data_IF_709640953306
#
_entry.id   IF_709640953306
#
_cell.length_a   1.000
_cell.length_b   1.000
_cell.length_c   1.000
_cell.angle_alpha   90.00
_cell.angle_beta   90.00
_cell.angle_gamma   90.00
#
_symmetry.space_group_name_H-M   'P 1'
#
loop_
_entity.id
_entity.type
_entity.pdbx_description
1 polymer ?
#
# COMPACT_ATOMS: atom_id res chain seq x y z
N UNK A 1 -8.57 -4.87 16.31
CA UNK A 1 -7.48 -4.18 17.18
C UNK A 1 -7.38 -2.98 16.56
N UNK A 2 -6.97 -2.75 15.36
CA UNK A 2 -6.52 -1.83 14.30
C UNK A 2 -6.55 -0.75 14.88
N UNK A 3 -8.11 -0.35 15.49
CA UNK A 3 -8.62 0.82 15.70
C UNK A 3 -8.32 1.22 17.14
N UNK A 4 -8.24 0.11 18.05
CA UNK A 4 -7.60 0.66 19.81
C UNK A 4 -6.37 1.11 19.34
N UNK A 5 -5.80 0.97 18.33
CA UNK A 5 -4.19 1.04 18.40
C UNK A 5 -4.02 2.47 17.89
N UNK A 6 -4.75 2.76 16.66
CA UNK A 6 -4.84 4.61 16.51
C UNK A 6 -5.01 5.03 17.85
N UNK A 7 -6.68 4.93 18.55
CA UNK A 7 -6.59 5.68 19.13
C UNK A 7 -5.73 5.83 20.70
N UNK A 8 -5.22 5.01 20.74
CA UNK A 8 -4.04 5.00 22.08
C UNK A 8 -2.59 5.66 21.38
N UNK A 9 -2.46 5.92 19.77
CA UNK A 9 -1.48 6.61 19.31
C UNK A 9 -1.70 7.90 19.67
N UNK A 10 -3.12 8.45 19.74
CA UNK A 10 -3.59 9.72 19.89
C UNK A 10 -3.11 10.50 20.95
N UNK A 11 -3.45 9.26 22.26
CA UNK A 11 -3.05 9.74 23.62
C UNK A 11 -1.98 10.29 23.79
N UNK A 12 -0.81 10.31 23.10
CA UNK A 12 0.87 11.08 22.58
C UNK A 12 0.76 11.91 21.93
N UNK A 13 -0.43 12.87 21.22
CA UNK A 13 -0.85 13.61 20.39
C UNK A 13 -0.27 15.00 20.90
N UNK A 14 -0.27 15.00 22.38
CA UNK A 14 0.18 16.40 23.30
C UNK A 14 1.51 16.42 23.66
N UNK A 15 2.35 15.23 22.97
CA UNK A 15 3.59 15.27 23.57
C UNK A 15 4.87 16.04 22.46
N UNK A 16 6.11 16.19 23.46
CA UNK A 16 6.76 17.29 22.39
C UNK A 16 7.19 16.54 21.59
N UNK A 17 7.83 15.12 21.82
CA UNK A 17 8.75 14.54 21.28
C UNK A 17 7.89 13.61 19.99
N UNK A 18 6.43 13.59 19.73
CA UNK A 18 5.05 13.00 18.91
C UNK A 18 4.66 13.98 18.13
N UNK A 19 4.89 14.00 17.06
CA UNK A 19 4.06 14.19 15.75
C UNK A 19 2.82 13.33 15.16
N UNK A 20 1.90 13.14 16.35
CA UNK A 20 0.72 12.48 15.90
C UNK A 20 -0.34 13.04 15.70
N UNK A 21 -1.02 12.80 14.72
CA UNK A 21 -2.37 13.38 14.45
C UNK A 21 -3.78 12.81 13.94
N UNK A 22 -4.48 12.62 14.10
CA UNK A 22 -6.10 12.06 13.24
C UNK A 22 -5.72 12.26 11.75
N UNK A 23 -5.98 11.60 10.82
CA UNK A 23 -5.94 11.88 9.79
C UNK A 23 -8.21 12.14 9.76
N UNK A 24 -8.26 13.28 9.31
CA UNK A 24 -9.87 13.58 9.24
C UNK A 24 -10.02 14.24 7.57
N UNK A 25 -10.62 13.08 6.89
CA UNK A 25 -10.45 13.27 5.40
C UNK A 25 -11.35 14.50 4.56
N UNK A 26 -12.28 14.78 6.08
CA UNK A 26 -13.35 15.45 5.67
C UNK A 26 -12.25 17.16 6.33
N UNK A 27 -11.61 17.40 6.53
CA UNK A 27 -10.51 18.17 6.91
C UNK A 27 -9.92 18.48 5.66
N UNK A 28 -9.27 17.70 4.78
CA UNK A 28 -8.97 18.22 3.56
C UNK A 28 -9.35 18.76 2.79
N UNK A 29 -10.80 18.89 2.67
CA UNK A 29 -11.50 19.92 1.58
C UNK A 29 -12.36 21.30 2.45
N UNK A 30 -12.56 21.42 3.73
CA UNK A 30 -13.78 21.72 4.08
C UNK A 30 -12.90 22.68 5.51
N UNK A 31 -13.06 24.30 5.54
CA UNK A 31 -12.50 24.68 6.68
C UNK A 31 -13.45 25.27 7.41
N UNK A 32 -13.14 23.79 8.38
CA UNK A 32 -14.77 24.11 9.56
C UNK A 32 -13.71 24.27 11.06
N UNK A 33 -14.42 25.03 11.96
CA UNK A 33 -13.85 25.06 13.45
C UNK A 33 -12.95 23.44 14.12
N UNK A 34 -13.43 22.55 13.41
CA UNK A 34 -13.27 20.84 14.47
C UNK A 34 -11.47 20.46 13.71
N UNK A 35 -11.13 21.66 12.23
CA UNK A 35 -10.20 20.93 11.83
C UNK A 35 -8.73 21.81 11.93
N UNK A 36 -8.98 22.92 13.31
CA UNK A 36 -8.00 23.49 13.62
C UNK A 36 -6.73 22.59 14.18
N UNK A 37 -5.62 22.66 13.43
CA UNK A 37 -4.69 21.92 14.36
C UNK A 37 -4.58 20.67 13.41
N UNK A 38 -5.61 20.23 12.57
CA UNK A 38 -5.75 18.95 11.80
C UNK A 38 -5.39 19.34 10.12
N UNK A 39 -4.63 19.98 9.69
CA UNK A 39 -4.67 20.65 8.30
C UNK A 39 -2.73 20.68 7.73
N UNK A 40 -2.02 19.66 8.78
CA UNK A 40 -1.14 19.96 8.91
C UNK A 40 -0.46 18.32 8.42
N UNK A 41 -1.15 17.87 7.58
CA UNK A 41 -0.76 16.52 7.19
C UNK A 41 0.67 16.35 6.44
N UNK A 42 1.16 15.12 6.63
CA UNK A 42 2.64 15.01 6.14
C UNK A 42 2.41 14.77 4.82
N UNK A 43 3.39 14.69 4.02
CA UNK A 43 2.79 13.83 2.55
C UNK A 43 3.95 12.61 2.70
N UNK A 44 4.05 11.59 2.42
CA UNK A 44 4.74 10.21 2.25
C UNK A 44 6.25 10.83 1.95
N UNK A 45 6.38 11.21 1.55
CA UNK A 45 7.92 12.07 1.30
C UNK A 45 8.34 12.68 2.72
N UNK A 46 7.49 12.79 3.08
CA UNK A 46 8.19 14.04 4.37
C UNK A 46 8.37 13.02 5.86
N UNK A 47 7.40 11.98 5.79
CA UNK A 47 8.09 11.23 6.50
C UNK A 47 9.04 10.88 7.00
N UNK A 48 9.83 10.49 5.42
CA UNK A 48 11.40 10.09 5.59
C UNK A 48 11.98 11.06 5.93
N UNK A 49 11.88 12.32 6.46
CA UNK A 49 12.51 13.18 7.70
C UNK A 49 12.55 13.17 9.57
N UNK A 50 11.87 12.14 9.99
CA UNK A 50 11.41 11.27 11.06
C UNK A 50 12.44 10.62 10.80
N UNK A 51 13.27 9.83 11.95
CA UNK A 51 13.70 8.75 12.05
C UNK A 51 12.99 7.62 12.83
N UNK A 52 11.70 7.72 13.36
CA UNK A 52 10.68 7.15 13.92
C UNK A 52 9.86 7.53 13.38
N UNK A 53 8.86 6.16 12.88
CA UNK A 53 7.71 5.90 12.27
C UNK A 53 6.52 5.29 12.78
N UNK A 54 5.20 5.42 13.74
CA UNK A 54 4.34 4.65 13.84
C UNK A 54 3.48 4.28 12.74
N UNK A 55 3.33 3.00 12.89
CA UNK A 55 2.78 2.28 11.49
C UNK A 55 1.59 1.69 12.95
N UNK A 56 -0.18 2.42 12.28
CA UNK A 56 -1.14 1.50 12.94
C UNK A 56 -2.19 1.49 11.67
N UNK A 57 -2.45 -0.03 11.85
CA UNK A 57 -3.76 -0.28 11.21
C UNK A 57 -4.83 0.77 11.08
N UNK A 58 -6.23 -0.03 10.45
CA UNK A 58 -7.13 0.67 10.79
C UNK A 58 -8.76 -0.24 10.54
N UNK A 59 -9.27 -0.43 9.37
CA UNK A 59 -10.60 -1.33 9.47
C UNK A 59 -9.93 -2.39 8.71
N UNK A 60 -8.89 -2.46 8.29
CA UNK A 60 -8.02 -3.81 7.65
C UNK A 60 -6.56 -2.75 8.07
N UNK A 61 -5.68 -4.00 6.73
CA UNK A 61 -4.31 -3.08 6.67
C UNK A 61 -4.16 -1.80 6.62
N UNK A 62 -3.43 -1.40 6.70
CA UNK A 62 -2.88 0.27 6.77
C UNK A 62 -1.56 0.31 5.11
N UNK A 63 -2.54 0.93 4.13
CA UNK A 63 -1.71 1.00 2.57
C UNK A 63 -0.16 1.73 2.91
N UNK A 64 -0.67 2.32 3.87
CA UNK A 64 0.66 3.31 4.62
C UNK A 64 1.99 2.83 4.94
N UNK A 65 2.13 1.28 4.93
CA UNK A 65 3.29 0.61 5.69
C UNK A 65 4.32 0.32 4.65
N UNK A 66 3.90 0.29 3.52
CA UNK A 66 4.63 -0.18 2.11
C UNK A 66 4.93 1.36 1.82
N UNK A 67 5.34 2.36 2.19
CA UNK A 67 5.70 3.90 1.34
C UNK A 67 6.34 4.22 3.21
N UNK A 68 5.93 4.04 4.49
CA UNK A 68 7.03 4.26 5.41
C UNK A 68 8.39 2.93 5.68
N UNK A 69 7.95 1.64 4.86
CA UNK A 69 9.24 0.93 4.95
C UNK A 69 10.19 1.27 3.61
N UNK A 70 9.80 2.40 3.08
CA UNK A 70 10.32 3.03 1.96
C UNK A 70 11.19 4.18 2.54
N UNK A 71 10.79 4.60 3.73
CA UNK A 71 12.11 5.55 4.38
C UNK A 71 13.28 4.83 5.04
N UNK A 72 14.65 5.41 5.17
CA UNK A 72 15.80 5.11 6.09
C UNK A 72 15.21 5.40 7.36
N UNK A 73 14.10 4.70 7.82
CA UNK A 73 13.42 5.03 9.32
C UNK A 73 13.13 3.91 10.03
N UNK A 74 12.98 3.61 11.19
CA UNK A 74 13.08 2.70 12.01
C UNK A 74 11.10 2.99 12.20
N UNK A 75 10.35 1.67 11.57
CA UNK A 75 9.10 1.80 11.61
C UNK A 75 8.55 0.44 12.66
N UNK A 76 8.12 1.57 13.47
CA UNK A 76 7.29 1.00 14.56
C UNK A 76 5.35 0.82 14.84
N UNK A 77 5.21 -0.86 14.97
CA UNK A 77 3.98 -1.13 15.06
C UNK A 77 3.53 -1.86 15.87
N UNK A 78 2.32 -1.64 16.73
CA UNK A 78 1.81 -3.03 17.33
C UNK A 78 2.04 -4.00 16.78
N UNK A 79 1.08 -5.27 17.12
CA UNK A 79 0.79 -6.52 16.90
C UNK A 79 0.16 -5.94 15.45
N UNK A 80 0.64 -6.85 14.00
CA UNK A 80 -0.38 -6.85 13.52
C UNK A 80 -1.51 -7.62 12.99
N UNK A 81 -2.54 -7.57 12.87
CA UNK A 81 -3.75 -8.24 12.47
C UNK A 81 -4.02 -8.43 10.83
N UNK A 82 -3.75 -8.13 9.68
CA UNK A 82 -3.90 -8.02 8.50
C UNK A 82 -2.87 -7.86 7.98
N UNK A 83 -2.47 -9.00 6.97
CA UNK A 83 -1.49 -9.28 6.09
C UNK A 83 -1.70 -8.38 4.91
N UNK A 84 -0.52 -8.01 4.16
CA UNK A 84 -0.75 -7.49 2.87
C UNK A 84 0.70 -8.43 2.07
N UNK A 85 0.71 -8.70 0.79
CA UNK A 85 1.55 -9.48 -0.08
C UNK A 85 2.93 -9.87 0.15
N UNK A 86 3.76 -8.77 1.01
CA UNK A 86 4.75 -8.31 1.53
C UNK A 86 5.28 -9.22 3.01
N UNK A 87 3.62 -9.04 3.69
CA UNK A 87 4.24 -9.15 5.29
C UNK A 87 4.51 -10.47 5.62
N UNK A 88 5.29 -11.38 4.97
CA UNK A 88 5.81 -12.40 4.54
C UNK A 88 7.38 -12.49 5.03
N UNK A 89 7.62 -11.17 4.26
CA UNK A 89 9.25 -10.73 4.65
C UNK A 89 9.24 -9.55 6.03
N UNK A 90 8.24 -9.69 6.68
CA UNK A 90 8.90 -8.95 7.61
C UNK A 90 9.57 -9.63 8.68
N UNK A 91 10.66 -8.72 9.45
CA UNK A 91 11.09 -9.81 10.05
C UNK A 91 11.03 -9.00 11.25
N UNK A 92 10.77 -9.41 12.65
CA UNK A 92 10.40 -8.65 14.27
C UNK A 92 10.61 -9.26 14.96
N UNK A 93 11.96 -10.39 14.67
CA UNK A 93 12.65 -10.83 15.67
C UNK A 93 14.01 -10.09 16.44
N UNK A 94 13.46 -9.93 17.49
CA UNK A 94 14.77 -8.99 18.26
C UNK A 94 16.28 -9.66 18.25
N UNK A 95 15.94 -10.60 17.99
CA UNK A 95 17.29 -11.95 18.12
C UNK A 95 18.13 -12.09 16.43
N UNK A 96 17.02 -11.74 15.45
CA UNK A 96 17.43 -12.11 14.18
C UNK A 96 18.18 -10.58 13.71
N UNK A 97 19.50 -11.18 13.06
CA UNK A 97 20.20 -9.43 12.90
C UNK A 97 19.54 -9.15 11.10
N UNK A 98 18.52 -9.61 10.97
CA UNK A 98 18.21 -9.37 9.69
C UNK A 98 16.49 -8.64 9.88
N UNK A 99 16.22 -8.10 10.99
CA UNK A 99 15.04 -7.45 11.63
C UNK A 99 15.09 -5.83 10.82
N UNK A 100 13.78 -6.11 10.40
CA UNK A 100 13.57 -4.60 9.26
C UNK A 100 12.26 -3.76 10.02
N UNK A 101 11.88 -4.57 11.09
CA UNK A 101 10.56 -3.50 11.74
C UNK A 101 10.53 -4.15 12.92
N UNK A 102 9.45 -3.53 13.51
CA UNK A 102 9.74 -3.42 15.26
C UNK A 102 7.87 -3.47 15.40
N UNK A 103 7.53 -4.39 16.03
CA UNK A 103 6.59 -4.92 16.85
C UNK A 103 7.03 -4.53 18.46
N UNK A 104 5.98 -3.31 18.83
CA UNK A 104 6.02 -3.14 20.64
C UNK A 104 4.97 -4.64 21.36
N UNK A 105 5.59 -5.00 22.63
CA UNK A 105 6.77 -4.60 23.37
C UNK A 105 8.20 -5.32 22.25
N UNK A 106 9.16 -4.65 22.13
CA UNK A 106 10.10 -5.09 21.54
C UNK A 106 11.28 -4.32 21.62
N UNK A 107 12.94 -4.50 21.66
CA UNK A 107 13.60 -4.04 21.65
C UNK A 107 14.38 -3.78 20.77
N UNK A 108 14.54 -2.48 20.67
CA UNK A 108 15.42 -1.91 19.26
C UNK A 108 16.96 -2.27 18.88
N UNK A 109 17.23 -2.09 17.63
CA UNK A 109 18.58 -2.88 17.04
C UNK A 109 18.88 -1.28 16.18
N UNK A 110 20.51 -1.10 16.37
CA UNK A 110 20.78 0.40 15.70
C UNK A 110 20.93 0.23 14.01
N UNK A 111 21.18 -1.40 14.16
CA UNK A 111 21.12 -1.09 12.14
C UNK A 111 19.50 -1.50 11.11
N UNK A 112 18.51 -1.72 12.10
CA UNK A 112 17.44 -1.85 11.46
C UNK A 112 16.57 -1.06 10.43
N UNK A 113 17.19 0.21 10.32
CA UNK A 113 16.96 1.35 9.03
C UNK A 113 18.02 0.49 8.11
N UNK A 114 18.79 0.16 8.01
CA UNK A 114 19.97 -0.02 7.53
C UNK A 114 19.15 -1.52 6.77
N UNK A 115 18.45 -2.41 7.80
CA UNK A 115 18.32 -4.08 7.09
C UNK A 115 16.21 -3.31 5.98
N UNK A 116 15.46 -2.63 6.70
CA UNK A 116 14.55 -2.17 5.92
C UNK A 116 15.14 -1.45 4.52
N UNK A 117 15.76 -0.50 4.78
CA UNK A 117 16.12 -0.35 3.11
C UNK A 117 16.94 -1.19 2.53
N UNK A 118 18.32 -1.77 2.88
CA UNK A 118 18.53 -3.04 1.98
C UNK A 118 18.19 -4.08 1.49
N UNK A 119 17.24 -4.47 2.57
CA UNK A 119 16.40 -6.04 2.45
C UNK A 119 15.22 -5.78 2.04
N UNK A 120 14.26 -4.81 2.14
CA UNK A 120 12.90 -4.43 2.24
C UNK A 120 12.67 -4.17 0.85
N UNK A 121 13.31 -2.38 1.34
CA UNK A 121 12.95 -1.19 0.03
C UNK A 121 13.88 -1.86 -1.30
N UNK A 122 15.58 -1.95 -0.93
CA UNK A 122 15.80 -2.52 -2.36
C UNK A 122 16.15 -3.63 -3.03
N UNK A 123 15.29 -4.79 -2.34
CA UNK A 123 15.80 -5.77 -2.67
C UNK A 123 13.81 -6.35 -2.97
N UNK A 124 12.41 -6.37 -1.89
CA UNK A 124 11.44 -6.94 -2.32
C UNK A 124 10.35 -5.96 -2.81
N UNK A 125 10.61 -4.60 -2.16
CA UNK A 125 9.55 -3.35 -2.57
C UNK A 125 9.71 -3.08 -3.59
N UNK A 126 10.81 -2.66 -4.35
CA UNK A 126 11.03 -2.63 -5.77
C UNK A 126 9.89 -2.32 -6.82
N UNK A 127 9.91 -1.28 -7.49
CA UNK A 127 8.70 -1.39 -8.80
C UNK A 127 8.55 -2.76 -9.48
N UNK A 128 10.06 -3.06 -9.45
CA UNK A 128 10.28 -4.48 -10.47
C UNK A 128 10.14 -5.27 -9.75
N UNK A 129 10.25 -5.77 -8.35
CA UNK A 129 10.09 -6.80 -7.40
C UNK A 129 8.17 -6.74 -7.52
N UNK A 130 7.84 -6.00 -6.75
CA UNK A 130 6.26 -5.24 -7.23
C UNK A 130 5.60 -6.30 -8.25
N UNK A 131 6.07 -5.61 -9.53
CA UNK A 131 5.32 -6.42 -10.62
C UNK A 131 5.95 -7.63 -11.17
N UNK A 132 7.18 -8.18 -10.79
CA UNK A 132 7.30 -9.07 -10.79
C UNK A 132 6.18 -10.27 -9.81
N UNK A 133 5.99 -10.05 -8.89
CA UNK A 133 5.41 -10.75 -7.89
C UNK A 133 3.92 -10.57 -8.40
N UNK A 134 2.97 -9.51 -8.82
CA UNK A 134 2.00 -9.38 -9.19
C UNK A 134 1.65 -9.94 -10.96
N UNK A 135 2.92 -10.01 -12.00
CA UNK A 135 2.80 -11.01 -12.75
C UNK A 135 2.97 -12.27 -12.74
N UNK A 136 3.53 -12.97 -11.34
CA UNK A 136 3.60 -14.17 -11.50
C UNK A 136 2.78 -14.54 -10.63
N UNK A 137 1.65 -14.10 -10.04
CA UNK A 137 0.36 -14.50 -8.99
C UNK A 137 -0.78 -14.73 -10.18
N UNK A 138 -0.86 -13.65 -11.28
CA UNK A 138 -1.50 -13.80 -12.05
C UNK A 138 -1.88 -14.46 -13.09
N UNK A 139 -0.45 -14.87 -13.33
CA UNK A 139 -0.26 -15.97 -14.28
C UNK A 139 -0.57 -17.77 -13.22
N UNK A 140 0.03 -17.98 -12.26
CA UNK A 140 -0.30 -18.87 -11.52
C UNK A 140 -2.09 -18.78 -11.15
N UNK A 141 -3.04 -17.43 -11.40
CA UNK A 141 -4.30 -17.62 -11.15
C UNK A 141 -4.98 -18.23 -12.39
N UNK A 142 -4.22 -17.57 -13.03
CA UNK A 142 -5.05 -17.96 -14.75
C UNK A 142 -5.14 -19.48 -14.83
N UNK A 143 -3.70 -20.19 -14.13
CA UNK A 143 -3.52 -21.78 -14.14
C UNK A 143 -4.62 -22.79 -13.56
N UNK A 144 -5.25 -21.86 -12.28
CA UNK A 144 -5.91 -22.59 -11.59
C UNK A 144 -7.56 -22.41 -12.56
N UNK A 145 -7.57 -21.45 -13.60
CA UNK A 145 -9.40 -21.49 -13.76
C UNK A 145 -9.43 -22.55 -15.07
N UNK A 146 -10.87 -23.23 -14.86
CA UNK A 146 -11.51 -24.42 -15.31
C UNK A 146 -12.21 -23.54 -15.96
N UNK A 147 -12.09 -22.51 -16.91
CA UNK A 147 -12.74 -22.30 -17.88
C UNK A 147 -12.19 -21.33 -18.81
N UNK A 148 -12.24 -20.89 -20.22
CA UNK A 148 -11.53 -19.66 -21.02
C UNK A 148 -12.30 -18.93 -21.21
N UNK A 149 -11.48 -17.35 -20.62
CA UNK A 149 -12.29 -16.19 -21.00
C UNK A 149 -11.98 -15.99 -22.08
N UNK A 150 -13.56 -14.94 -22.03
CA UNK A 150 -14.16 -14.79 -23.60
C UNK A 150 -13.94 -13.05 -23.07
N UNK A 151 -13.09 -11.83 -23.90
CA UNK A 151 -13.12 -11.23 -24.09
C UNK A 151 -14.59 -9.89 -24.63
N UNK A 152 -15.34 -10.73 -25.15
CA UNK A 152 -16.59 -10.18 -25.63
C UNK A 152 -17.85 -10.27 -24.17
N UNK A 153 -18.04 -8.94 -24.49
CA UNK A 153 -18.97 -9.16 -23.37
C UNK A 153 -20.44 -9.71 -23.71
N UNK A 154 -20.74 -10.37 -22.92
CA UNK A 154 -22.12 -11.15 -23.16
C UNK A 154 -23.37 -9.95 -22.95
N UNK A 155 -23.95 -9.99 -23.83
CA UNK A 155 -25.15 -9.25 -23.78
C UNK A 155 -26.19 -9.93 -22.94
N UNK A 156 -26.65 -9.03 -21.50
CA UNK A 156 -27.46 -9.13 -20.47
C UNK A 156 -29.20 -9.38 -20.68
N UNK A 157 -29.44 -7.93 -21.86
CA UNK A 157 -30.64 -7.97 -22.51
C UNK A 157 -30.09 -7.62 -23.99
N UNK A 158 -31.33 -9.17 -24.30
CA UNK A 158 -31.21 -9.02 -26.12
C UNK A 158 -31.14 -7.92 -26.56
N UNK A 159 -30.19 -8.08 -27.72
CA UNK A 159 -30.23 -6.78 -28.78
C UNK A 159 -29.34 -4.96 -28.20
N UNK A 160 -29.55 -5.56 -26.72
CA UNK A 160 -28.74 -4.35 -26.44
C UNK A 160 -27.10 -4.93 -26.28
N UNK A 161 -26.14 -4.54 -26.86
CA UNK A 161 -24.82 -4.56 -27.27
C UNK A 161 -24.45 -3.92 -25.61
N UNK A 162 -23.56 -4.30 -25.30
CA UNK A 162 -22.92 -4.08 -23.62
C UNK A 162 -21.61 -3.07 -24.24
N UNK A 163 -20.97 -2.15 -23.98
CA UNK A 163 -19.75 -1.20 -24.16
C UNK A 163 -19.29 -1.17 -22.74
N UNK A 164 -17.47 -2.04 -22.98
CA UNK A 164 -17.08 -1.59 -21.68
C UNK A 164 -16.47 -0.49 -21.42
N UNK A 165 -15.94 -0.27 -20.58
CA UNK A 165 -15.14 0.81 -20.27
C UNK A 165 -14.42 1.54 -20.90
N UNK A 166 -13.60 0.81 -21.98
CA UNK A 166 -12.70 1.70 -23.26
C UNK A 166 -13.82 2.32 -24.34
N UNK A 167 -14.88 1.82 -24.00
CA UNK A 167 -16.14 2.16 -24.98
C UNK A 167 -15.88 1.16 -26.38
N UNK A 168 -15.39 -0.23 -26.14
CA UNK A 168 -15.70 -1.06 -26.98
C UNK A 168 -16.35 -2.56 -26.69
N UNK A 169 -16.82 -3.45 -27.49
CA UNK A 169 -17.56 -4.65 -27.34
C UNK A 169 -16.93 -5.47 -26.35
N UNK A 170 -15.57 -4.95 -25.73
CA UNK A 170 -15.07 -6.23 -25.11
C UNK A 170 -14.59 -5.62 -23.79
N UNK A 171 -13.86 -6.55 -22.87
CA UNK A 171 -13.87 -6.54 -21.48
C UNK A 171 -12.46 -5.03 -21.92
N UNK A 172 -12.49 -4.46 -20.42
CA UNK A 172 -11.24 -3.74 -20.91
C UNK A 172 -10.06 -4.19 -20.68
N UNK A 173 -8.84 -3.70 -21.17
CA UNK A 173 -7.68 -4.16 -20.88
C UNK A 173 -7.05 -4.14 -19.11
N UNK A 174 -6.43 -4.93 -18.70
CA UNK A 174 -5.79 -4.28 -17.15
C UNK A 174 -5.09 -3.05 -16.64
N UNK A 175 -4.60 -2.79 -18.53
CA UNK A 175 -3.45 -1.45 -18.74
C UNK A 175 -4.57 -0.37 -18.19
N UNK A 176 -5.83 -0.01 -18.16
CA UNK A 176 -6.37 0.98 -18.24
C UNK A 176 -7.07 1.11 -16.83
N UNK A 177 -6.21 0.52 -15.78
CA UNK A 177 -7.04 0.83 -14.66
C UNK A 177 -5.17 0.97 -13.88
N UNK A 178 -4.78 0.34 -14.39
CA UNK A 178 -3.20 0.81 -13.78
C UNK A 178 -2.48 2.22 -14.43
N UNK A 179 -2.26 2.24 -15.56
CA UNK A 179 -2.12 3.60 -16.23
C UNK A 179 -3.34 4.41 -16.17
N UNK A 180 -3.81 4.84 -15.53
CA UNK A 180 -4.97 5.58 -15.45
C UNK A 180 -4.46 7.11 -16.19
N UNK A 181 -4.08 6.95 -17.68
CA UNK A 181 -3.92 8.13 -19.06
C UNK A 181 -4.80 7.27 -19.58
N UNK A 182 -5.07 7.85 -20.95
CA UNK A 182 -6.23 7.73 -22.08
C UNK A 182 -4.85 6.65 -22.85
N UNK A 183 -5.12 5.05 -22.96
CA UNK A 183 -4.43 4.31 -23.54
C UNK A 183 -4.56 4.73 -25.10
N UNK A 184 -4.11 5.82 -25.77
CA UNK A 184 -3.45 5.62 -27.00
C UNK A 184 -3.24 4.41 -27.69
N UNK A 185 -4.06 3.48 -28.74
CA UNK A 185 -4.32 2.61 -28.91
C UNK A 185 -2.36 2.18 -29.46
N UNK A 186 -1.49 2.79 -29.07
CA UNK A 186 -0.32 2.13 -29.70
C UNK A 186 -0.10 1.76 -28.33
N UNK A 187 -0.18 1.39 -27.18
CA UNK A 187 0.30 0.09 -25.84
C UNK A 187 0.14 -1.10 -26.59
N UNK A 188 -0.80 -1.50 -27.37
CA UNK A 188 -0.97 -2.99 -27.77
C UNK A 188 0.25 -3.39 -29.09
N UNK A 189 0.55 -2.24 -29.49
CA UNK A 189 1.81 -2.77 -30.95
C UNK A 189 3.08 -2.69 -30.20
N UNK A 190 3.18 -2.24 -28.66
CA UNK A 190 4.55 -3.29 -28.00
C UNK A 190 4.55 -4.04 -27.50
N UNK A 191 3.80 -5.18 -27.41
CA UNK A 191 3.59 -6.74 -26.83
C UNK A 191 3.56 -7.59 -28.31
N UNK A 192 4.11 -7.29 -28.79
CA UNK A 192 4.42 -7.82 -30.61
C UNK A 192 5.59 -7.73 -31.04
N UNK A 193 6.56 -7.29 -30.26
CA UNK A 193 8.11 -7.50 -30.14
C UNK A 193 8.68 -7.99 -29.31
#
# INVERSE_FOLDING_TARGET
>A
MGIVNREHALTYSGEDWADIKELRWSCMKLNCPECINLTDHKTITDHCKYKYLLQTEGHAYSGRLKYLLNCKSVVIADKLEWDQHFHHLLDYDPASPQQNMVLVPSPFKENLPRNAWDDLRNRYLTPAANACYWRYLVKRYAETMQFEVDLQLRELIPGQKRVGAAGTGMAAPYESFVFMGTTDGCLLDCLNR
#
